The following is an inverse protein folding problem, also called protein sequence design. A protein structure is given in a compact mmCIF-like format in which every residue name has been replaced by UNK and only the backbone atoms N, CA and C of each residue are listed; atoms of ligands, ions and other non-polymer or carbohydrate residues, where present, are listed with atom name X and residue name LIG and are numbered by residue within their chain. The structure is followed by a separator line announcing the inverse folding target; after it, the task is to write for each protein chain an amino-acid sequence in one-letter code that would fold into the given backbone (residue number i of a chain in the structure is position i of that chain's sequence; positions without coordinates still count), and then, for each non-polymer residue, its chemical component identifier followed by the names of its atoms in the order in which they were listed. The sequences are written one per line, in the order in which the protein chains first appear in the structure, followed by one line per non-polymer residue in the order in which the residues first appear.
data_IF_102913884507
#
_entry.id   IF_102913884507
#
_cell.length_a   1.000
_cell.length_b   1.000
_cell.length_c   1.000
_cell.angle_alpha   90.00
_cell.angle_beta   90.00
_cell.angle_gamma   90.00
#
_symmetry.space_group_name_H-M   'P 1'
#
loop_
_entity.id
_entity.type
_entity.pdbx_description
1 polymer ?
#
# COMPACT_ATOMS: atom_id res chain seq x y z
N UNK A 1 10.41 29.13 -28.20
CA UNK A 1 10.67 28.89 -26.73
C UNK A 1 8.61 28.66 -26.25
N UNK A 2 8.43 27.24 -26.08
CA UNK A 2 6.93 27.14 -25.67
C UNK A 2 6.39 28.04 -24.68
N UNK A 3 5.49 28.74 -24.51
CA UNK A 3 5.25 29.09 -23.58
C UNK A 3 4.95 28.49 -22.44
N UNK A 4 5.46 28.64 -21.03
CA UNK A 4 5.07 27.99 -19.83
C UNK A 4 3.33 28.00 -19.85
N UNK A 5 2.52 27.07 -19.49
CA UNK A 5 1.24 26.86 -19.49
C UNK A 5 0.60 27.70 -18.15
N UNK A 6 -0.44 28.87 -18.50
CA UNK A 6 -1.12 29.23 -17.93
C UNK A 6 -1.08 29.09 -16.45
N UNK A 7 -1.61 27.68 -16.38
CA UNK A 7 -1.83 27.09 -15.17
C UNK A 7 -0.46 26.88 -14.33
N UNK A 8 0.43 26.80 -15.03
CA UNK A 8 1.73 26.53 -14.39
C UNK A 8 2.32 27.88 -13.89
N UNK A 9 1.57 28.89 -14.02
CA UNK A 9 2.31 30.51 -13.27
C UNK A 9 1.28 30.45 -12.42
N UNK A 10 0.51 29.82 -12.13
CA UNK A 10 -0.66 30.71 -10.78
C UNK A 10 0.31 29.64 -9.30
N UNK A 11 -0.12 30.56 -8.34
CA UNK A 11 0.42 30.19 -7.14
C UNK A 11 0.35 28.58 -6.73
N UNK A 12 1.20 28.41 -6.09
CA UNK A 12 1.02 26.82 -5.52
C UNK A 12 -0.06 26.32 -5.12
N UNK A 13 -0.93 27.28 -3.74
CA UNK A 13 -1.76 26.75 -3.26
C UNK A 13 -2.94 26.94 -4.41
N UNK A 14 -3.20 27.61 -5.51
CA UNK A 14 -4.58 27.27 -6.52
C UNK A 14 -3.71 26.02 -7.16
N UNK A 15 -2.98 25.81 -7.74
CA UNK A 15 -2.34 24.62 -8.09
C UNK A 15 -3.05 23.54 -7.65
N UNK A 16 -3.20 23.54 -6.02
CA UNK A 16 -3.08 22.57 -5.46
C UNK A 16 -4.81 21.89 -5.46
N UNK A 17 -5.30 23.11 -5.56
CA UNK A 17 -6.53 23.01 -5.31
C UNK A 17 -6.97 22.55 -6.78
N UNK A 18 -6.56 22.79 -8.07
CA UNK A 18 -6.70 22.09 -9.08
C UNK A 18 -6.40 21.34 -9.37
N UNK A 19 -5.21 20.37 -8.66
CA UNK A 19 -4.97 18.98 -8.90
C UNK A 19 -5.92 18.39 -8.20
N UNK A 20 -6.61 18.81 -6.87
CA UNK A 20 -7.33 18.26 -5.92
C UNK A 20 -8.79 17.69 -6.41
N UNK A 21 -9.25 18.94 -7.18
CA UNK A 21 -10.65 18.88 -8.19
C UNK A 21 -10.16 17.86 -9.56
N UNK A 22 -9.15 17.88 -10.18
CA UNK A 22 -9.00 16.56 -11.27
C UNK A 22 -8.77 15.34 -10.57
N UNK A 23 -8.09 15.09 -9.25
CA UNK A 23 -8.23 14.13 -8.53
C UNK A 23 -9.42 13.37 -8.51
N UNK A 24 -10.39 14.04 -8.17
CA UNK A 24 -11.81 13.74 -7.59
C UNK A 24 -12.42 13.42 -8.66
N UNK A 25 -12.18 14.23 -9.79
CA UNK A 25 -12.83 13.53 -11.08
C UNK A 25 -14.46 14.04 -10.83
N UNK A 26 -14.87 14.69 -10.17
CA UNK A 26 -16.19 14.74 -10.35
C UNK A 26 -16.69 16.06 -10.91
N UNK A 27 -15.87 16.89 -11.73
CA UNK A 27 -16.46 18.30 -12.69
C UNK A 27 -15.91 18.07 -14.08
N UNK A 28 -16.55 18.71 -14.96
CA UNK A 28 -16.31 18.86 -16.28
C UNK A 28 -15.54 19.52 -16.60
N UNK A 29 -14.53 19.53 -17.89
CA UNK A 29 -13.81 20.71 -18.07
C UNK A 29 -14.54 22.56 -17.67
N UNK A 30 -15.83 22.47 -17.76
CA UNK A 30 -16.71 24.14 -18.14
C UNK A 30 -17.13 24.40 -16.60
N UNK A 31 -17.04 23.21 -15.44
CA UNK A 31 -17.42 23.39 -14.41
C UNK A 31 -16.35 23.40 -13.51
N UNK A 32 -14.99 22.98 -13.92
CA UNK A 32 -13.79 23.03 -13.56
C UNK A 32 -13.25 24.39 -14.04
N UNK A 33 -13.40 24.97 -14.96
CA UNK A 33 -12.75 26.43 -15.56
C UNK A 33 -13.93 27.44 -14.76
N UNK A 34 -15.15 26.92 -14.15
CA UNK A 34 -15.40 28.28 -13.46
C UNK A 34 -15.15 28.41 -12.28
N UNK A 35 -14.85 26.76 -11.78
CA UNK A 35 -14.08 26.85 -10.19
C UNK A 35 -12.93 27.47 -10.62
N UNK A 36 -11.89 26.93 -11.51
CA UNK A 36 -10.89 27.38 -11.19
C UNK A 36 -10.53 29.59 -11.28
N UNK A 37 -12.11 29.63 -12.12
CA UNK A 37 -12.14 31.37 -13.04
C UNK A 37 -12.31 32.24 -11.18
N UNK A 38 -13.14 31.59 -10.69
CA UNK A 38 -13.85 32.01 -9.37
C UNK A 38 -12.85 31.88 -7.93
N UNK A 39 -11.71 31.10 -8.19
CA UNK A 39 -10.58 30.90 -6.76
C UNK A 39 -9.42 32.07 -7.60
N UNK A 40 -9.14 32.01 -8.86
CA UNK A 40 -8.45 33.82 -9.23
C UNK A 40 -9.06 34.69 -9.26
N UNK A 41 -10.11 34.69 -9.23
CA UNK A 41 -11.07 36.18 -8.69
C UNK A 41 -10.48 36.56 -7.50
N UNK A 42 -11.06 35.47 -6.58
CA UNK A 42 -10.96 35.64 -5.00
C UNK A 42 -9.43 36.16 -4.62
N UNK A 43 -8.44 35.50 -5.68
CA UNK A 43 -7.38 35.85 -4.92
C UNK A 43 -6.80 37.00 -5.72
N UNK A 44 -7.10 37.72 -6.85
CA UNK A 44 -6.71 38.89 -7.78
C UNK A 44 -6.05 38.25 -8.67
N UNK A 45 -5.38 37.16 -9.55
CA UNK A 45 -4.89 36.08 -10.20
C UNK A 45 -5.96 36.07 -11.61
N UNK A 46 -5.07 36.24 -12.55
CA UNK A 46 -5.33 35.90 -14.13
C UNK A 46 -5.73 34.27 -14.01
N UNK A 47 -7.05 34.49 -14.61
CA UNK A 47 -7.32 32.70 -14.70
C UNK A 47 -6.87 32.15 -15.50
N UNK A 48 -6.64 31.14 -16.16
CA UNK A 48 -6.22 30.30 -17.02
C UNK A 48 -7.44 30.19 -18.40
N UNK A 49 -6.91 30.30 -19.45
CA UNK A 49 -7.76 30.12 -20.66
C UNK A 49 -8.31 28.59 -20.29
N UNK A 50 -9.68 28.25 -21.12
CA UNK A 50 -10.18 27.01 -21.18
C UNK A 50 -9.20 25.79 -22.29
N UNK A 51 -8.67 26.26 -22.75
CA UNK A 51 -7.36 25.54 -23.41
C UNK A 51 -6.48 24.92 -23.00
N UNK A 52 -5.93 25.72 -22.23
CA UNK A 52 -5.22 25.77 -21.24
C UNK A 52 -5.29 24.70 -20.06
N UNK A 53 -6.07 24.82 -19.26
CA UNK A 53 -6.90 24.28 -18.20
C UNK A 53 -7.30 22.31 -18.79
N UNK A 54 -7.15 22.67 -20.28
CA UNK A 54 -8.07 21.18 -20.74
C UNK A 54 -6.37 20.57 -21.17
N UNK A 55 -5.81 21.35 -21.58
CA UNK A 55 -4.39 20.71 -21.83
C UNK A 55 -3.41 19.89 -20.44
N UNK A 56 -3.86 20.53 -19.41
CA UNK A 56 -3.42 20.46 -17.90
C UNK A 56 -4.29 19.18 -17.11
N UNK A 57 -5.79 19.48 -17.54
CA UNK A 57 -6.48 18.49 -17.39
C UNK A 57 -6.06 16.98 -18.19
N UNK A 58 -5.80 17.12 -19.16
CA UNK A 58 -5.08 16.08 -19.87
C UNK A 58 -4.43 15.39 -19.80
N UNK A 59 -3.27 16.17 -19.44
CA UNK A 59 -1.72 15.51 -18.78
C UNK A 59 -1.95 14.75 -17.31
N UNK A 60 -3.14 15.99 -16.43
CA UNK A 60 -2.98 15.33 -15.24
C UNK A 60 -4.22 14.03 -15.29
N UNK A 61 -4.82 13.45 -16.00
CA UNK A 61 -5.97 12.67 -16.35
C UNK A 61 -5.16 11.66 -16.62
N UNK A 62 -4.60 11.10 -17.04
CA UNK A 62 -3.26 10.16 -17.48
C UNK A 62 -2.46 9.91 -16.09
N UNK A 63 -2.05 10.63 -15.40
CA UNK A 63 -1.45 10.37 -14.12
C UNK A 63 -2.64 9.57 -13.33
N UNK A 64 -3.84 10.71 -13.24
CA UNK A 64 -5.05 10.48 -12.28
C UNK A 64 -5.82 9.02 -12.47
N UNK A 65 -5.59 8.90 -13.68
CA UNK A 65 -6.03 7.35 -14.38
C UNK A 65 -4.90 6.26 -13.89
N UNK A 66 -3.71 6.37 -13.90
CA UNK A 66 -2.91 5.73 -13.41
C UNK A 66 -2.98 5.50 -11.84
N UNK A 67 -3.01 6.60 -11.30
CA UNK A 67 -3.31 7.11 -9.59
C UNK A 67 -4.43 6.15 -9.00
N UNK A 68 -5.84 5.77 -10.20
CA UNK A 68 -6.90 5.26 -9.76
C UNK A 68 -6.32 3.72 -10.09
N UNK A 69 -5.89 3.44 -11.13
CA UNK A 69 -5.79 2.22 -11.35
C UNK A 69 -4.63 1.48 -10.28
N UNK A 70 -3.49 2.50 -9.85
CA UNK A 70 -3.08 1.98 -9.00
C UNK A 70 -3.63 1.60 -7.30
N UNK A 71 -4.87 2.99 -6.82
CA UNK A 71 -5.35 2.65 -5.90
C UNK A 71 -6.33 1.45 -6.09
N UNK A 72 -6.55 0.47 -7.05
CA UNK A 72 -7.98 0.22 -7.50
C UNK A 72 -7.06 -1.21 -7.48
N UNK A 73 -5.62 -1.46 -7.85
CA UNK A 73 -4.85 -2.83 -7.60
C UNK A 73 -4.46 -2.79 -6.44
N UNK A 74 -4.08 -2.05 -5.82
CA UNK A 74 -3.56 -1.48 -4.33
C UNK A 74 -4.61 -2.45 -3.33
N UNK A 75 -6.48 -1.73 -3.68
CA UNK A 75 -7.13 -2.60 -3.25
C UNK A 75 -7.84 -3.89 -3.36
N UNK A 76 -7.18 -4.39 -4.61
CA UNK A 76 -7.39 -5.64 -5.13
C UNK A 76 -5.92 -6.80 -4.65
N UNK A 77 -5.15 -6.45 -4.38
CA UNK A 77 -3.92 -6.68 -3.32
C UNK A 77 -4.08 -6.73 -2.10
N UNK A 78 -4.76 -5.64 -1.86
CA UNK A 78 -5.58 -5.98 0.25
C UNK A 78 -6.38 -6.94 0.31
N UNK A 79 -7.05 -6.98 -0.68
CA UNK A 79 -8.51 -7.73 -0.99
C UNK A 79 -7.38 -9.39 -0.28
N UNK A 80 -7.00 -9.49 -2.06
CA UNK A 80 -6.43 -10.97 -2.63
C UNK A 80 -5.25 -11.35 -1.15
N UNK A 81 -4.82 -10.73 -0.75
CA UNK A 81 -3.80 -10.45 0.75
C UNK A 81 -4.51 -10.89 2.29
N UNK A 82 -5.28 -11.02 1.77
CA UNK A 82 -5.92 -10.97 3.43
C UNK A 82 -5.98 -9.72 4.82
N UNK A 83 -6.77 -9.72 5.64
CA UNK A 83 -6.51 -8.98 6.86
C UNK A 83 -5.09 -9.20 7.27
N UNK A 84 -5.14 -10.56 7.53
CA UNK A 84 -3.74 -11.03 8.58
C UNK A 84 -2.28 -10.29 7.83
N UNK A 85 -2.29 -10.46 6.63
CA UNK A 85 -0.82 -10.12 5.90
C UNK A 85 -0.54 -8.72 5.63
N UNK A 86 -1.58 -7.48 5.92
CA UNK A 86 -1.05 -6.51 6.12
C UNK A 86 -0.80 -5.78 7.37
N UNK A 87 -1.51 -6.30 8.36
CA UNK A 87 -1.31 -5.82 10.05
C UNK A 87 0.32 -6.02 10.36
N UNK A 88 1.07 -7.33 9.68
CA UNK A 88 2.21 -7.36 10.37
C UNK A 88 3.52 -6.08 9.06
N UNK A 89 4.52 -6.11 10.79
CA UNK A 89 5.12 -4.96 10.11
C UNK A 89 6.22 -5.08 8.82
N UNK A 90 6.25 -6.57 8.22
CA UNK A 90 6.59 -7.07 6.93
C UNK A 90 5.66 -6.24 5.81
N UNK A 91 4.46 -6.31 5.66
CA UNK A 91 2.99 -5.97 5.02
C UNK A 91 3.27 -4.62 4.45
N UNK A 92 3.68 -3.72 5.56
CA UNK A 92 3.61 -2.04 5.89
C UNK A 92 5.02 -1.72 5.11
N UNK A 93 5.83 -2.51 5.09
CA UNK A 93 7.37 -2.08 4.70
C UNK A 93 7.23 -2.21 2.79
N UNK A 94 6.68 -3.78 2.70
CA UNK A 94 6.02 -3.94 1.03
C UNK A 94 5.59 -2.78 0.53
N UNK A 95 4.48 -2.09 1.22
CA UNK A 95 3.69 -1.11 0.36
C UNK A 95 4.46 0.26 0.66
N UNK A 96 5.67 0.90 1.67
CA UNK A 96 6.19 2.06 1.39
C UNK A 96 7.23 1.63 -0.23
N UNK A 97 8.04 0.28 0.19
CA UNK A 97 8.76 0.13 -1.03
C UNK A 97 7.97 -0.16 -2.00
N UNK A 98 6.73 0.04 -2.16
CA UNK A 98 6.14 0.34 -3.83
C UNK A 98 5.97 1.54 -3.82
N UNK A 99 5.72 2.30 -3.31
CA UNK A 99 5.45 3.82 -2.85
C UNK A 99 6.87 4.06 -3.13
N UNK A 100 7.78 4.09 -2.64
CA UNK A 100 8.85 4.73 -3.18
C UNK A 100 9.36 4.01 -4.61
N UNK A 101 8.99 3.13 -5.32
CA UNK A 101 9.55 2.85 -6.89
C UNK A 101 8.59 3.33 -7.59
N UNK A 102 7.36 3.93 -6.98
CA UNK A 102 6.18 4.35 -7.85
C UNK A 102 6.87 5.85 -7.93
N UNK A 103 6.99 6.76 -7.01
CA UNK A 103 7.44 7.92 -6.65
C UNK A 103 8.72 7.96 -7.17
N UNK A 104 9.63 7.22 -7.47
CA UNK A 104 11.01 6.93 -8.32
C UNK A 104 10.45 7.42 -10.06
N UNK A 105 9.44 6.23 -10.31
CA UNK A 105 9.25 6.37 -11.52
C UNK A 105 8.60 7.54 -11.72
N UNK A 106 7.71 8.61 -10.97
CA UNK A 106 7.35 9.40 -11.37
C UNK A 106 8.27 11.24 -11.09
N UNK A 107 9.04 10.77 -10.18
CA UNK A 107 10.45 11.59 -10.15
C UNK A 107 11.35 11.95 -11.44
N UNK A 108 11.69 10.47 -12.21
CA UNK A 108 12.59 10.89 -13.36
C UNK A 108 11.74 11.35 -14.53
N UNK A 109 10.32 11.45 -14.60
CA UNK A 109 9.69 12.09 -15.68
C UNK A 109 8.93 13.11 -15.51
N UNK A 110 9.15 13.93 -14.35
CA UNK A 110 9.59 14.99 -14.03
C UNK A 110 10.21 15.74 -14.96
N UNK A 111 11.60 15.49 -14.66
CA UNK A 111 12.19 15.56 -15.68
C UNK A 111 12.58 15.65 -17.03
N UNK A 112 11.98 14.50 -17.71
CA UNK A 112 11.57 14.38 -19.19
C UNK A 112 10.13 14.48 -19.28
N UNK A 113 9.76 15.63 -19.90
CA UNK A 113 8.30 15.52 -19.82
C UNK A 113 7.55 14.78 -21.02
N UNK A 114 8.20 14.25 -21.97
CA UNK A 114 7.75 13.80 -23.30
C UNK A 114 8.30 11.91 -22.53
N UNK A 115 8.72 11.59 -22.02
CA UNK A 115 8.28 10.39 -21.77
C UNK A 115 7.25 9.55 -21.30
N UNK A 116 6.80 8.72 -22.30
CA UNK A 116 5.69 7.59 -21.73
C UNK A 116 5.87 7.02 -21.06
N UNK A 117 4.94 6.52 -19.67
CA UNK A 117 4.80 5.53 -19.12
C UNK A 117 4.57 3.80 -19.82
N UNK A 118 6.07 3.37 -19.70
CA UNK A 118 5.67 1.79 -20.26
C UNK A 118 4.74 0.99 -19.12
N UNK A 119 3.47 0.71 -20.11
CA UNK A 119 2.72 0.13 -18.84
C UNK A 119 3.53 -1.15 -18.87
N UNK A 120 4.17 -1.69 -19.60
CA UNK A 120 4.92 -3.25 -19.19
C UNK A 120 5.96 -3.64 -18.45
N UNK A 121 6.87 -2.18 -17.99
CA UNK A 121 7.16 -1.97 -16.74
C UNK A 121 7.21 -1.78 -15.53
N UNK A 122 5.42 -1.12 -15.43
CA UNK A 122 4.85 -0.94 -14.36
C UNK A 122 3.91 -2.25 -13.78
N UNK A 123 4.04 -3.13 -14.92
CA UNK A 123 3.36 -4.37 -14.59
C UNK A 123 3.80 -5.34 -14.26
N UNK A 124 5.30 -5.37 -14.80
CA UNK A 124 6.37 -6.09 -13.93
C UNK A 124 6.78 -5.47 -12.71
N UNK A 125 6.31 -4.21 -12.31
CA UNK A 125 7.04 -4.11 -10.88
C UNK A 125 5.74 -4.67 -10.17
N UNK A 126 4.50 -4.36 -10.58
CA UNK A 126 3.84 -5.04 -9.57
C UNK A 126 3.70 -6.80 -9.67
N UNK A 127 3.63 -7.05 -10.44
CA UNK A 127 4.13 -8.69 -10.69
C UNK A 127 5.45 -8.74 -9.59
N UNK A 128 6.17 -8.24 -9.70
CA UNK A 128 7.56 -8.30 -8.92
C UNK A 128 6.98 -8.44 -7.21
N UNK A 129 6.43 -7.66 -6.80
CA UNK A 129 6.02 -7.22 -5.57
C UNK A 129 4.86 -7.95 -5.11
N UNK A 130 4.20 -8.78 -5.93
CA UNK A 130 2.85 -9.99 -5.72
C UNK A 130 3.63 -10.73 -5.56
N UNK A 131 4.50 -11.26 -5.80
CA UNK A 131 5.24 -12.69 -5.86
C UNK A 131 6.19 -13.01 -4.37
N UNK A 132 7.19 -11.32 -4.16
CA UNK A 132 7.82 -10.87 -3.24
C UNK A 132 6.91 -11.31 -1.89
N UNK A 133 5.19 -10.57 -2.27
CA UNK A 133 4.37 -10.56 -1.14
C UNK A 133 3.79 -12.17 -0.74
N UNK A 134 3.56 -12.84 -1.59
CA UNK A 134 3.68 -14.45 -1.95
C UNK A 134 4.41 -15.34 -1.42
N UNK A 135 5.96 -14.94 -1.24
CA UNK A 135 6.92 -15.50 -0.84
C UNK A 135 6.94 -15.10 0.79
N UNK A 136 6.47 -13.67 1.14
CA UNK A 136 6.79 -13.72 2.54
C UNK A 136 5.91 -14.05 3.30
N UNK A 137 4.67 -14.22 2.77
CA UNK A 137 2.90 -14.59 3.22
C UNK A 137 3.51 -16.45 3.97
N UNK A 138 4.16 -17.67 2.79
CA UNK A 138 4.52 -18.20 2.88
C UNK A 138 5.59 -18.48 3.91
N UNK A 139 6.22 -18.11 4.16
CA UNK A 139 7.62 -17.53 5.37
C UNK A 139 7.82 -17.32 6.62
N UNK A 140 5.73 -16.85 6.83
CA UNK A 140 5.34 -16.47 8.35
C UNK A 140 4.26 -18.06 8.41
N UNK A 141 4.03 -18.13 7.01
CA UNK A 141 3.20 -19.78 7.48
C UNK A 141 4.35 -20.88 7.83
N UNK A 142 5.25 -20.62 7.26
CA UNK A 142 6.37 -21.88 7.47
C UNK A 142 6.88 -21.64 9.30
N UNK A 143 6.92 -20.36 9.17
CA UNK A 143 7.36 -20.09 10.87
C UNK A 143 6.69 -20.03 11.81
N UNK A 144 5.47 -19.66 11.74
CA UNK A 144 4.16 -20.73 12.49
C UNK A 144 3.98 -21.92 12.82
N UNK A 145 4.16 -22.43 11.35
CA UNK A 145 4.04 -24.34 11.84
C UNK A 145 5.40 -24.63 12.56
N UNK A 146 6.65 -24.10 11.63
CA UNK A 146 7.68 -24.55 13.22
C UNK A 146 7.33 -24.16 14.61
N UNK A 147 6.77 -23.12 14.76
CA UNK A 147 6.49 -23.22 16.11
C UNK A 147 5.54 -23.83 16.89
N UNK A 148 4.48 -24.02 16.37
CA UNK A 148 3.57 -25.11 16.65
C UNK A 148 3.56 -26.49 16.59
N UNK A 149 5.01 -26.98 15.91
CA UNK A 149 5.28 -27.77 15.53
C UNK A 149 5.90 -28.22 17.03
N UNK A 150 7.08 -27.10 16.99
CA UNK A 150 8.17 -27.38 17.90
C UNK A 150 7.52 -27.10 19.70
N UNK A 151 6.19 -26.23 20.08
CA UNK A 151 5.21 -25.83 21.05
C UNK A 151 5.04 -27.61 21.37
N UNK A 152 4.09 -28.29 20.53
CA UNK A 152 3.53 -29.44 20.73
C UNK A 152 4.25 -30.70 20.79
N UNK A 153 5.77 -30.50 20.34
CA UNK A 153 6.85 -31.15 20.68
C UNK A 153 7.09 -31.30 22.14
N UNK A 154 7.33 -29.89 22.48
CA UNK A 154 7.93 -29.34 24.05
C UNK A 154 6.80 -29.90 24.96
N UNK A 155 5.81 -30.12 24.74
CA UNK A 155 4.95 -30.27 25.64
C UNK A 155 4.53 -32.09 25.52
N UNK A 156 4.35 -32.40 24.89
CA UNK A 156 4.72 -34.03 24.43
C UNK A 156 5.81 -34.85 25.24
N UNK A 157 7.12 -34.13 25.11
CA UNK A 157 8.52 -34.12 25.97
C UNK A 157 7.91 -33.93 27.48
N UNK A 158 6.87 -32.96 27.86
CA UNK A 158 7.15 -32.46 28.93
C UNK A 158 5.88 -33.58 29.80
N UNK A 159 5.47 -33.93 28.84
CA UNK A 159 4.11 -34.95 29.61
C UNK A 159 5.01 -36.67 29.58
N UNK A 160 5.87 -36.78 28.21
CA UNK A 160 6.59 -37.70 28.77
C UNK A 160 7.57 -37.88 30.10
N UNK A 161 8.34 -37.08 30.30
CA UNK A 161 8.62 -36.35 31.42
C UNK A 161 8.21 -36.49 32.45
N UNK A 162 6.67 -36.19 32.89
CA UNK A 162 5.69 -35.77 33.79
C UNK A 162 5.41 -37.33 34.16
N UNK A 163 5.30 -38.49 33.07
CA UNK A 163 4.66 -39.57 33.33
C UNK A 163 6.05 -40.40 33.59
N UNK A 164 7.03 -40.52 33.25
CA UNK A 164 8.44 -41.05 33.53
C UNK A 164 7.96 -40.92 35.24
N UNK A 165 8.58 -39.84 35.91
CA UNK A 165 8.43 -38.91 37.05
C UNK A 165 7.67 -39.79 37.58
N UNK A 166 6.39 -39.77 37.35
CA UNK A 166 5.28 -40.19 38.05
C UNK A 166 5.08 -41.78 38.48
N UNK A 167 5.80 -42.53 37.26
CA UNK A 167 6.05 -44.14 37.40
C UNK A 167 7.49 -44.19 38.32
N UNK A 168 8.26 -43.21 38.41
CA UNK A 168 9.14 -43.24 39.29
C UNK A 168 9.25 -43.12 40.77
N UNK A 169 7.77 -42.92 41.18
CA UNK A 169 7.72 -42.61 42.26
C UNK A 169 7.33 -40.86 42.70
N UNK A 170 7.11 -39.87 41.76
CA UNK A 170 6.62 -38.40 41.92
C UNK A 170 5.21 -38.46 43.06
N UNK A 171 4.81 -38.10 43.77
CA UNK A 171 3.89 -37.76 44.53
C UNK A 171 2.35 -37.68 43.27
N UNK A 172 1.66 -38.74 43.72
CA UNK A 172 0.27 -38.01 42.69
C UNK A 172 -0.38 -36.79 42.25
N UNK A 173 -0.33 -36.11 43.92
CA UNK A 173 -1.35 -35.06 44.09
C UNK A 173 0.03 -33.35 43.41
N UNK A 174 1.51 -33.79 43.18
CA UNK A 174 2.44 -32.94 42.52
C UNK A 174 2.18 -33.92 40.83
N UNK A 175 2.20 -34.61 40.97
CA UNK A 175 1.61 -34.87 38.92
C UNK A 175 0.72 -34.00 39.07
N UNK A 176 -0.53 -34.58 39.83
CA UNK A 176 -1.77 -34.00 39.11
C UNK A 176 -2.06 -32.35 38.73
N UNK A 177 -1.04 -31.20 39.88
CA UNK A 177 -1.27 -30.48 39.56
C UNK A 177 0.12 -29.77 38.73
N UNK A 178 0.68 -30.36 38.28
CA UNK A 178 2.08 -30.34 37.43
C UNK A 178 0.97 -30.50 35.70
N UNK A 179 0.07 -31.62 35.40
CA UNK A 179 -0.60 -31.74 34.68
C UNK A 179 -1.64 -30.29 34.34
N UNK A 180 -1.84 -30.28 35.49
CA UNK A 180 -3.42 -28.43 35.36
C UNK A 180 -2.77 -27.40 34.91
N UNK A 181 -1.41 -27.18 35.59
CA UNK A 181 -0.56 -26.05 35.53
C UNK A 181 0.28 -26.43 33.77
N UNK A 182 0.14 -27.16 33.66
CA UNK A 182 0.73 -27.03 32.19
C UNK A 182 0.00 -27.69 30.78
N UNK A 183 -1.52 -27.58 31.33
CA UNK A 183 -3.04 -27.26 30.63
C UNK A 183 -3.01 -28.55 29.84
N UNK A 184 -2.53 -29.79 30.57
CA UNK A 184 -2.59 -31.16 29.95
C UNK A 184 -4.03 -32.00 30.60
N UNK A 185 -4.98 -31.21 31.00
CA UNK A 185 -6.60 -31.26 32.05
C UNK A 185 -6.73 -30.34 32.30
#
# INVERSE_FOLDING_TARGET
MARKSSVTRLSPDLRRQIDKALTDGRMTLDELHEFVSGKCAAAGAEAPSRTALWRYSTNFSAAAQVMRENRDMARALAQELGAESVEGEQGRLLVEMLRGLVYRTMQERMTEPDAKFDPAEVDKIARSLKNLSQAMSLEADFAKRIREEERKKTLEEARDKLDAAAAGGLDPAVAQEARRVLGFE
#
